data_IF_452172491526
#
_entry.id   IF_452172491526
#
_cell.length_a   1.000
_cell.length_b   1.000
_cell.length_c   1.000
_cell.angle_alpha   90.00
_cell.angle_beta   90.00
_cell.angle_gamma   90.00
#
_symmetry.space_group_name_H-M   'P 1'
#
loop_
_entity.id
_entity.type
_entity.pdbx_description
1 polymer ?
#
# COMPACT_ATOMS: atom_id res chain seq x y z
N UNK A 1 4.24 -16.44 -13.56
CA UNK A 1 3.29 -15.83 -12.35
C UNK A 1 4.21 -14.42 -11.82
N UNK A 2 5.17 -15.19 -11.13
CA UNK A 2 6.18 -13.67 -10.84
C UNK A 2 6.84 -13.03 -12.18
N UNK A 3 7.36 -13.17 -12.78
CA UNK A 3 7.87 -12.50 -13.99
C UNK A 3 6.40 -11.88 -14.66
N UNK A 4 5.56 -11.90 -14.93
CA UNK A 4 4.43 -11.17 -15.23
C UNK A 4 3.78 -9.95 -14.37
N UNK A 5 4.28 -10.28 -12.83
CA UNK A 5 3.86 -8.90 -11.56
C UNK A 5 5.00 -8.21 -11.95
N UNK A 6 6.05 -8.40 -12.47
CA UNK A 6 7.46 -7.87 -12.62
C UNK A 6 7.16 -6.95 -13.45
N UNK A 7 6.68 -7.37 -14.46
CA UNK A 7 6.92 -6.49 -15.92
C UNK A 7 5.56 -5.73 -15.97
N UNK A 8 4.35 -6.07 -15.26
CA UNK A 8 3.05 -5.35 -15.29
C UNK A 8 3.52 -4.46 -14.37
N UNK A 9 3.91 -4.29 -13.05
CA UNK A 9 4.33 -3.29 -12.15
C UNK A 9 5.41 -2.29 -13.09
N UNK A 10 6.48 -2.70 -13.53
CA UNK A 10 7.21 -2.22 -14.79
C UNK A 10 6.89 -0.86 -15.08
N UNK A 11 5.80 -1.64 -16.14
CA UNK A 11 4.34 -0.77 -17.26
C UNK A 11 3.81 0.37 -16.15
N UNK A 12 3.16 -0.38 -15.30
CA UNK A 12 2.63 0.68 -14.37
C UNK A 12 3.57 2.17 -13.80
N UNK A 13 5.26 1.55 -13.29
CA UNK A 13 6.23 2.68 -13.11
C UNK A 13 6.03 3.93 -14.42
N UNK A 14 6.09 3.27 -15.47
CA UNK A 14 6.89 3.67 -16.42
C UNK A 14 5.07 4.62 -17.16
N UNK A 15 3.97 4.31 -16.78
CA UNK A 15 2.62 5.28 -17.19
C UNK A 15 2.58 5.90 -16.38
N UNK A 16 2.73 6.19 -14.81
CA UNK A 16 2.95 6.76 -13.89
C UNK A 16 3.66 7.90 -14.38
N UNK A 17 5.19 7.54 -14.32
CA UNK A 17 6.12 8.34 -14.63
C UNK A 17 5.96 9.21 -15.04
N UNK A 18 5.49 8.92 -17.08
CA UNK A 18 5.07 9.49 -17.85
C UNK A 18 3.75 10.73 -17.65
N UNK A 19 2.74 9.97 -17.11
CA UNK A 19 2.17 11.10 -16.58
C UNK A 19 2.51 12.42 -15.30
N UNK A 20 3.11 12.28 -14.41
CA UNK A 20 3.61 12.99 -13.61
C UNK A 20 4.21 13.94 -14.38
N UNK A 21 5.35 13.72 -15.07
CA UNK A 21 5.89 14.51 -15.80
C UNK A 21 5.45 15.76 -17.42
N UNK A 22 4.33 15.09 -17.37
CA UNK A 22 2.89 16.04 -17.73
C UNK A 22 2.52 17.25 -16.65
N UNK A 23 2.50 16.93 -15.87
CA UNK A 23 1.50 17.37 -14.84
C UNK A 23 2.25 18.17 -14.12
N UNK A 24 3.91 17.64 -13.79
CA UNK A 24 4.73 18.31 -12.82
C UNK A 24 5.73 19.22 -13.52
N UNK A 25 5.99 20.51 -14.02
CA UNK A 25 7.08 21.16 -13.93
C UNK A 25 8.14 20.99 -13.06
N UNK A 26 8.81 20.13 -12.99
CA UNK A 26 9.92 19.86 -11.90
C UNK A 26 11.20 21.33 -12.41
N UNK A 27 10.84 22.17 -11.17
CA UNK A 27 11.96 23.21 -11.24
C UNK A 27 13.05 22.14 -10.39
N UNK A 28 14.07 21.86 -11.50
CA UNK A 28 15.22 21.69 -10.77
C UNK A 28 15.98 22.82 -9.55
N UNK A 29 15.54 23.32 -8.55
CA UNK A 29 16.26 23.53 -7.73
C UNK A 29 17.40 23.36 -8.02
N UNK A 30 18.71 23.92 -8.07
CA UNK A 30 20.44 23.38 -8.29
C UNK A 30 20.57 23.64 -6.75
N UNK A 31 20.30 22.14 -5.47
CA UNK A 31 20.55 21.97 -4.24
C UNK A 31 21.85 22.28 -4.02
N UNK A 32 22.73 23.35 -4.38
CA UNK A 32 23.95 23.08 -3.83
C UNK A 32 24.08 22.70 -2.54
N UNK A 33 23.70 21.54 -2.11
CA UNK A 33 24.42 21.14 -0.64
C UNK A 33 25.86 21.15 -0.61
N UNK A 34 26.14 22.17 0.26
CA UNK A 34 28.02 22.42 0.26
C UNK A 34 27.41 21.08 1.32
N UNK A 35 28.41 20.16 1.00
CA UNK A 35 28.28 18.55 1.80
C UNK A 35 29.50 19.28 2.73
N UNK A 36 29.09 18.83 4.37
CA UNK A 36 30.46 19.35 5.02
C UNK A 36 31.23 18.55 4.84
N UNK A 37 32.45 18.44 5.39
CA UNK A 37 33.73 17.64 5.01
C UNK A 37 33.27 16.37 6.02
N UNK A 38 33.33 15.30 5.39
CA UNK A 38 32.79 13.59 5.68
C UNK A 38 34.21 13.41 6.71
N UNK A 39 33.47 13.81 8.17
CA UNK A 39 34.50 13.66 9.45
C UNK A 39 34.19 11.89 9.59
N UNK A 40 35.03 11.18 10.04
CA UNK A 40 35.13 9.51 10.30
C UNK A 40 34.14 9.48 11.19
N UNK A 41 32.77 8.85 11.50
CA UNK A 41 31.76 8.86 12.40
C UNK A 41 32.54 8.00 13.48
N UNK A 42 32.04 8.59 14.21
CA UNK A 42 32.48 8.20 15.89
C UNK A 42 31.41 6.97 16.06
N UNK A 43 31.33 5.69 16.53
CA UNK A 43 30.16 4.58 16.86
C UNK A 43 29.55 4.83 17.97
N UNK A 44 30.07 5.45 18.78
CA UNK A 44 28.95 6.37 19.99
C UNK A 44 27.72 7.14 19.27
N UNK A 45 28.29 8.26 18.75
CA UNK A 45 27.24 9.07 17.92
C UNK A 45 26.60 8.95 16.56
N UNK A 46 26.91 7.80 16.09
CA UNK A 46 26.06 6.57 15.23
C UNK A 46 24.87 6.12 15.61
N UNK A 47 25.42 4.91 16.91
CA UNK A 47 24.37 4.74 17.62
C UNK A 47 23.18 5.53 18.27
N UNK A 48 23.56 6.25 18.90
CA UNK A 48 23.07 7.50 19.81
C UNK A 48 21.39 8.28 18.62
N UNK A 49 22.54 8.64 17.38
CA UNK A 49 21.84 9.67 16.84
C UNK A 49 20.87 8.79 15.80
N UNK A 50 21.27 7.20 16.05
CA UNK A 50 20.06 6.11 15.38
C UNK A 50 18.84 5.65 16.16
N UNK A 51 19.22 5.72 17.39
CA UNK A 51 18.56 5.68 18.38
C UNK A 51 17.07 6.48 18.65
N UNK A 52 17.92 7.79 18.42
CA UNK A 52 17.09 9.06 18.61
C UNK A 52 16.17 9.03 17.52
N UNK A 53 16.61 8.68 16.12
CA UNK A 53 15.35 8.95 15.11
C UNK A 53 14.75 7.57 14.69
N UNK A 54 15.24 6.36 15.61
CA UNK A 54 14.17 4.96 15.54
C UNK A 54 13.48 5.28 16.61
N UNK A 55 13.53 5.68 17.99
CA UNK A 55 12.64 5.76 19.12
C UNK A 55 11.29 6.30 18.79
N UNK A 56 11.52 7.90 17.69
CA UNK A 56 11.07 8.51 17.22
C UNK A 56 9.58 7.61 16.74
N UNK A 57 10.29 6.71 15.73
CA UNK A 57 9.21 6.13 14.72
C UNK A 57 8.64 4.44 15.54
N UNK A 58 9.53 4.11 16.76
CA UNK A 58 8.87 3.02 17.55
C UNK A 58 7.38 3.59 18.00
N UNK A 59 7.54 4.77 18.97
CA UNK A 59 6.47 5.39 20.06
C UNK A 59 4.93 5.80 19.08
N UNK A 60 5.58 5.99 17.95
CA UNK A 60 4.69 6.38 17.05
C UNK A 60 3.83 4.83 16.10
N UNK A 61 4.50 4.38 15.96
CA UNK A 61 4.17 3.08 15.08
C UNK A 61 3.74 1.81 15.42
N UNK A 62 4.49 2.03 17.20
CA UNK A 62 3.60 0.44 17.77
C UNK A 62 2.65 0.95 18.15
N UNK A 63 1.89 1.85 18.93
CA UNK A 63 0.53 1.96 19.49
C UNK A 63 -0.28 1.77 18.51
N UNK A 64 -0.10 2.37 17.67
CA UNK A 64 -0.97 2.71 16.17
C UNK A 64 -1.65 1.38 15.36
N UNK A 65 -0.21 0.64 15.48
CA UNK A 65 -0.16 -0.51 14.75
C UNK A 65 -1.67 -1.93 15.83
N UNK A 66 -0.93 -1.48 17.24
CA UNK A 66 -1.65 -2.19 18.78
C UNK A 66 -3.01 -1.91 18.19
N UNK A 67 -3.48 -0.83 18.60
CA UNK A 67 -4.84 -0.50 18.69
C UNK A 67 -5.44 -0.50 17.17
N UNK A 68 -5.04 -0.82 15.93
CA UNK A 68 -4.82 -1.23 14.37
C UNK A 68 -5.83 -2.60 14.65
N UNK A 69 -5.02 -3.80 15.26
CA UNK A 69 -5.27 -4.78 15.28
C UNK A 69 -6.40 -5.19 16.53
N UNK A 70 -6.44 -4.36 17.69
CA UNK A 70 -7.50 -4.47 18.52
C UNK A 70 -8.42 -4.24 17.75
N UNK A 71 -8.92 -3.12 16.96
CA UNK A 71 -9.98 -2.44 16.40
C UNK A 71 -10.30 -3.49 15.59
N UNK A 72 -9.81 -4.47 14.48
CA UNK A 72 -9.97 -5.70 13.65
C UNK A 72 -10.55 -6.62 14.38
N UNK A 73 -10.08 -7.21 15.30
CA UNK A 73 -10.54 -8.23 16.10
C UNK A 73 -11.96 -8.09 16.92
N UNK A 74 -12.17 -6.72 16.82
CA UNK A 74 -13.58 -6.05 17.37
C UNK A 74 -14.57 -5.99 16.42
N UNK A 75 -14.18 -5.66 14.88
CA UNK A 75 -14.62 -5.67 14.14
C UNK A 75 -14.85 -7.67 13.45
N UNK A 76 -14.53 -7.84 13.70
CA UNK A 76 -14.63 -9.79 13.20
C UNK A 76 -15.64 -10.73 13.98
N UNK A 77 -15.21 -10.03 15.37
CA UNK A 77 -16.53 -10.73 16.34
C UNK A 77 -17.58 -9.99 16.27
N UNK A 78 -17.69 -9.19 16.15
CA UNK A 78 -19.11 -8.12 15.85
C UNK A 78 -20.10 -8.78 14.40
N UNK A 79 -19.48 -9.50 13.29
CA UNK A 79 -19.79 -9.74 12.53
C UNK A 79 -20.29 -8.63 11.19
N UNK A 80 -19.84 -7.25 11.63
CA UNK A 80 -20.26 -6.32 11.13
C UNK A 80 -19.61 -5.66 9.69
N UNK A 81 -18.24 -6.64 9.22
CA UNK A 81 -17.60 -7.02 8.39
C UNK A 81 -18.37 -7.07 6.79
N UNK A 82 -19.70 -7.66 6.96
CA UNK A 82 -20.65 -7.44 6.26
C UNK A 82 -21.61 -6.28 5.86
N UNK A 83 -21.27 -5.55 6.50
CA UNK A 83 -21.96 -4.06 6.19
C UNK A 83 -20.93 -3.06 5.83
N UNK A 84 -19.69 -3.09 5.71
CA UNK A 84 -18.46 -2.53 5.54
C UNK A 84 -18.22 -3.11 3.78
N UNK A 85 -18.51 -4.69 3.98
CA UNK A 85 -18.62 -5.51 2.37
C UNK A 85 -19.70 -4.27 1.06
N UNK A 86 -21.07 -4.48 1.38
CA UNK A 86 -21.71 -3.70 0.65
C UNK A 86 -21.89 -2.17 0.14
N UNK A 87 -21.06 -1.18 0.86
CA UNK A 87 -20.76 0.15 0.09
C UNK A 87 -19.38 -0.44 -0.96
N UNK A 88 -18.51 -1.53 -0.71
CA UNK A 88 -17.30 -2.11 -1.56
C UNK A 88 -17.76 -2.92 -2.59
N UNK A 89 -18.44 -3.21 -2.84
CA UNK A 89 -19.44 -4.33 -4.14
C UNK A 89 -18.90 -3.41 -5.57
N UNK A 90 -19.24 -2.27 -5.25
CA UNK A 90 -18.91 -1.57 -7.09
C UNK A 90 -17.14 -2.06 -7.25
N UNK A 91 -16.57 -2.09 -6.14
CA UNK A 91 -14.89 -2.14 -6.65
C UNK A 91 -14.53 -3.45 -6.22
N UNK A 92 -15.05 -4.16 -5.97
CA UNK A 92 -15.16 -6.17 -5.93
C UNK A 92 -15.52 -6.46 -7.44
N UNK A 93 -16.81 -6.07 -7.59
CA UNK A 93 -17.18 -6.42 -8.90
C UNK A 93 -16.05 -5.75 -10.33
N UNK A 94 -15.40 -4.68 -9.84
CA UNK A 94 -14.43 -4.18 -11.14
C UNK A 94 -13.42 -4.87 -11.13
N UNK A 95 -12.75 -5.83 -9.80
CA UNK A 95 -11.35 -6.17 -9.67
C UNK A 95 -11.80 -7.59 -10.32
N UNK A 96 -12.90 -8.12 -10.22
CA UNK A 96 -13.64 -9.69 -10.30
C UNK A 96 -12.60 -10.41 -9.34
N UNK A 97 -13.42 -10.17 -7.91
CA UNK A 97 -12.83 -10.63 -6.84
C UNK A 97 -13.58 -11.17 -5.69
N UNK A 98 -14.13 -12.22 -4.97
CA UNK A 98 -14.77 -12.64 -4.02
C UNK A 98 -14.94 -12.12 -3.59
N UNK A 99 -15.73 -11.08 -2.65
CA UNK A 99 -16.40 -9.83 -1.74
C UNK A 99 -15.98 -9.73 -0.02
N UNK A 100 -14.88 -10.80 0.42
CA UNK A 100 -14.01 -11.77 1.48
C UNK A 100 -13.01 -11.12 1.10
N UNK A 101 -12.76 -10.33 0.16
CA UNK A 101 -11.15 -10.07 -0.17
C UNK A 101 -11.33 -8.37 0.08
N UNK A 102 -12.17 -7.73 0.40
CA UNK A 102 -12.45 -6.36 0.42
C UNK A 102 -11.47 -6.29 1.74
N UNK A 103 -11.84 -7.17 2.87
CA UNK A 103 -11.36 -7.01 4.00
C UNK A 103 -9.73 -7.11 4.21
N UNK A 104 -9.13 -7.97 4.21
CA UNK A 104 -7.76 -7.63 3.91
C UNK A 104 -7.25 -6.53 3.10
N UNK A 105 -7.82 -6.16 1.82
CA UNK A 105 -7.71 -4.90 0.89
C UNK A 105 -7.85 -3.85 1.46
N UNK A 106 -8.53 -3.12 2.57
CA UNK A 106 -8.77 -2.50 3.83
C UNK A 106 -7.91 -2.49 4.39
N UNK A 107 -7.66 -3.33 5.21
CA UNK A 107 -6.53 -3.48 6.14
C UNK A 107 -5.30 -3.61 5.74
N UNK A 108 -4.89 -3.96 4.93
CA UNK A 108 -3.68 -3.73 3.91
C UNK A 108 -3.12 -2.43 3.70
N UNK A 109 -3.94 -1.25 4.06
CA UNK A 109 -3.96 0.10 4.30
C UNK A 109 -2.71 0.38 5.68
N UNK A 110 -3.51 -0.53 6.58
CA UNK A 110 -2.16 -0.11 7.92
C UNK A 110 -1.42 -0.56 7.80
N UNK A 111 -1.02 -1.88 7.25
CA UNK A 111 0.60 -2.73 6.82
C UNK A 111 0.25 -3.32 5.87
N UNK A 112 1.14 -2.91 5.14
CA UNK A 112 0.62 -3.77 3.63
C UNK A 112 1.38 -5.56 3.39
N UNK A 113 2.38 -5.83 4.55
CA UNK A 113 2.83 -7.07 4.78
C UNK A 113 1.73 -7.92 5.61
N UNK A 114 1.24 -7.36 6.35
CA UNK A 114 0.08 -8.33 6.87
C UNK A 114 -1.20 -8.70 5.45
N UNK A 115 -1.38 -8.57 4.86
CA UNK A 115 -2.08 -8.36 3.86
C UNK A 115 -2.20 -9.88 3.52
N UNK A 116 -1.10 -10.48 3.30
CA UNK A 116 -0.97 -11.95 2.59
C UNK A 116 -1.20 -12.89 4.20
N UNK A 117 -1.27 -12.54 5.59
CA UNK A 117 -1.52 -13.10 6.22
C UNK A 117 -3.00 -13.20 6.50
N UNK A 118 -3.41 -11.78 6.29
CA UNK A 118 -4.94 -11.79 6.76
C UNK A 118 -5.36 -12.34 5.78
N UNK A 119 -5.09 -12.31 3.87
CA UNK A 119 -5.86 -13.05 3.35
C UNK A 119 -5.60 -14.63 3.23
N UNK A 120 -4.88 -14.98 4.33
CA UNK A 120 -4.64 -16.44 4.73
C UNK A 120 -5.75 -16.78 6.03
N UNK A 121 -5.45 -16.34 6.50
CA UNK A 121 -6.40 -16.24 7.71
C UNK A 121 -8.39 -16.25 7.37
N UNK A 122 -8.55 -15.39 6.34
CA UNK A 122 -9.81 -15.36 5.87
C UNK A 122 -10.19 -16.82 4.82
N UNK A 123 -9.18 -16.96 4.12
CA UNK A 123 -9.73 -17.91 2.94
C UNK A 123 -9.56 -19.22 3.81
N UNK A 124 -8.81 -19.20 4.87
CA UNK A 124 -8.72 -20.76 5.61
C UNK A 124 -7.14 -21.36 4.44
N UNK A 125 -7.11 -22.82 5.14
CA UNK A 125 -5.89 -23.71 4.74
C UNK A 125 -5.57 -23.83 3.19
N UNK A 126 -7.45 -23.38 2.34
CA UNK A 126 -7.25 -23.71 0.82
C UNK A 126 -7.07 -23.02 0.01
N UNK A 127 -5.87 -21.92 -0.14
CA UNK A 127 -5.85 -21.00 -0.86
C UNK A 127 -6.49 -21.79 -2.26
N UNK A 128 -5.99 -22.61 -3.08
CA UNK A 128 -5.81 -23.26 -4.40
C UNK A 128 -7.20 -23.88 -4.25
N UNK A 129 -8.41 -23.80 -3.48
CA UNK A 129 -9.80 -24.16 -3.90
C UNK A 129 -10.71 -22.83 -4.03
N UNK A 130 -10.14 -22.04 -3.35
CA UNK A 130 -11.17 -20.51 -3.33
C UNK A 130 -10.60 -19.39 -4.54
N UNK A 131 -9.80 -19.29 -4.59
CA UNK A 131 -9.30 -18.19 -5.97
C UNK A 131 -8.53 -18.83 -6.79
N UNK A 132 -9.06 -18.39 -8.13
CA UNK A 132 -8.28 -18.38 -9.31
C UNK A 132 -6.66 -17.92 -9.19
N UNK A 133 -5.75 -18.39 -10.12
CA UNK A 133 -4.47 -17.94 -10.01
C UNK A 133 -4.67 -16.10 -10.43
N UNK A 134 -5.75 -16.26 -11.64
CA UNK A 134 -5.73 -14.70 -11.76
C UNK A 134 -6.34 -13.60 -10.72
N UNK A 135 -7.41 -14.18 -9.38
CA UNK A 135 -7.54 -13.29 -8.40
C UNK A 135 -6.78 -12.87 -7.40
N UNK A 136 -5.54 -14.01 -7.67
CA UNK A 136 -4.50 -14.22 -6.29
C UNK A 136 -3.42 -12.96 -6.93
N UNK A 137 -3.32 -12.70 -8.47
CA UNK A 137 -2.60 -12.01 -9.07
C UNK A 137 -2.92 -10.72 -8.84
N UNK A 138 -4.29 -10.20 -9.33
CA UNK A 138 -5.02 -8.90 -9.39
C UNK A 138 -4.93 -8.47 -7.84
N UNK A 139 -4.97 -9.36 -6.88
CA UNK A 139 -5.06 -8.84 -5.28
C UNK A 139 -3.41 -8.18 -4.85
N UNK A 140 -2.81 -9.05 -5.68
CA UNK A 140 -0.99 -8.91 -5.46
C UNK A 140 -0.76 -7.47 -6.05
N UNK A 141 -1.42 -7.10 -7.80
CA UNK A 141 -1.20 -6.04 -7.89
C UNK A 141 -1.19 -4.79 -7.54
N UNK A 142 -3.28 -4.73 -7.36
CA UNK A 142 -3.58 -4.17 -6.38
C UNK A 142 -2.98 -3.39 -5.46
N UNK A 143 -2.59 -4.44 -4.42
CA UNK A 143 -1.83 -4.17 -3.25
C UNK A 143 -0.62 -3.85 -3.08
N UNK A 144 0.03 -3.81 -4.43
CA UNK A 144 1.36 -3.70 -4.26
C UNK A 144 1.06 -2.01 -5.06
N UNK A 145 0.82 -1.64 -5.93
CA UNK A 145 0.28 -0.55 -6.83
C UNK A 145 -0.48 0.71 -5.69
N UNK A 146 -1.41 0.02 -5.21
CA UNK A 146 -2.15 1.12 -4.84
C UNK A 146 -2.17 1.76 -3.74
N UNK A 147 -1.43 0.92 -2.26
CA UNK A 147 -1.40 1.76 -0.79
C UNK A 147 0.00 2.25 -0.28
N UNK A 148 0.06 3.70 -0.02
CA UNK A 148 0.71 4.15 0.90
C UNK A 148 0.30 3.62 2.17
N UNK A 149 0.97 2.91 3.33
CA UNK A 149 0.62 2.45 4.49
C UNK A 149 0.53 3.90 5.45
N UNK A 150 -0.05 3.79 6.48
CA UNK A 150 -0.09 4.60 7.72
C UNK A 150 1.12 4.59 8.09
N UNK A 151 2.20 4.17 7.97
CA UNK A 151 3.34 4.86 8.11
C UNK A 151 4.33 5.85 7.05
N UNK A 152 3.82 5.72 5.87
CA UNK A 152 4.22 6.37 5.04
C UNK A 152 3.63 7.66 4.84
N UNK A 153 1.96 7.78 5.17
CA UNK A 153 1.06 8.47 5.18
C UNK A 153 1.75 9.75 6.70
N UNK A 154 2.02 9.52 7.77
CA UNK A 154 2.58 9.85 8.52
C UNK A 154 3.93 10.52 8.75
N UNK A 155 4.97 10.10 7.49
CA UNK A 155 5.34 10.92 7.18
C UNK A 155 5.22 12.06 6.20
N UNK A 156 4.68 11.50 4.98
CA UNK A 156 3.79 12.68 3.80
C UNK A 156 3.38 13.97 4.75
N UNK A 157 2.28 13.55 5.52
CA UNK A 157 1.92 14.65 6.37
C UNK A 157 2.94 15.70 6.83
N UNK A 158 3.83 15.01 8.00
CA UNK A 158 4.78 15.66 8.40
C UNK A 158 5.80 16.43 7.33
N UNK A 159 6.09 15.92 6.06
CA UNK A 159 6.59 16.66 4.83
C UNK A 159 6.13 17.60 4.49
N UNK A 160 4.94 17.43 3.73
CA UNK A 160 4.16 17.85 2.61
C UNK A 160 2.96 18.80 3.26
N UNK A 161 2.62 18.65 4.45
CA UNK A 161 1.32 18.95 5.00
C UNK A 161 0.28 18.03 4.90
N UNK A 162 -0.76 18.41 5.61
CA UNK A 162 -2.12 17.42 5.31
C UNK A 162 -3.11 17.46 4.21
N UNK A 163 -2.85 18.20 3.78
CA UNK A 163 -3.99 18.30 2.45
C UNK A 163 -3.37 18.07 1.09
N UNK A 164 -1.97 18.05 1.32
CA UNK A 164 -1.06 17.66 -0.06
C UNK A 164 -1.06 16.17 0.36
N UNK A 165 -0.61 15.51 1.27
CA UNK A 165 -0.72 14.04 1.92
C UNK A 165 -1.83 13.54 1.49
N UNK A 166 -2.83 13.83 2.11
CA UNK A 166 -4.01 13.42 1.52
C UNK A 166 -4.82 13.40 0.25
N UNK A 167 -4.16 13.93 -0.62
CA UNK A 167 -4.54 14.06 -2.39
C UNK A 167 -3.46 13.21 -2.80
N UNK A 168 -2.41 13.25 -2.62
CA UNK A 168 -1.28 12.05 -2.81
C UNK A 168 -2.01 10.83 -2.71
N UNK A 169 -1.76 10.10 -1.43
CA UNK A 169 -2.57 9.47 -1.04
C UNK A 169 -3.71 8.27 -1.81
N UNK A 170 -4.63 8.90 -2.17
CA UNK A 170 -6.36 9.28 -2.44
C UNK A 170 -5.87 9.29 -3.95
N UNK A 171 -5.25 9.68 -4.72
CA UNK A 171 -4.55 9.75 -6.08
C UNK A 171 -3.88 8.43 -6.25
N UNK A 172 -2.95 7.83 -5.24
CA UNK A 172 -2.32 6.37 -5.29
C UNK A 172 -3.27 5.37 -5.16
N UNK A 173 -3.97 5.39 -4.51
CA UNK A 173 -5.24 4.36 -4.24
C UNK A 173 -6.13 4.27 -5.30
N UNK A 174 -6.34 5.42 -6.36
CA UNK A 174 -7.16 5.58 -7.02
C UNK A 174 -7.07 4.91 -8.11
N UNK A 175 -5.32 5.21 -8.60
CA UNK A 175 -4.12 4.85 -9.56
C UNK A 175 -4.26 2.99 -9.28
N UNK A 176 -3.49 2.75 -8.25
CA UNK A 176 -3.59 1.22 -8.31
C UNK A 176 -4.74 0.42 -8.29
N UNK A 177 -5.92 1.47 -8.04
CA UNK A 177 -7.28 0.50 -8.52
C UNK A 177 -7.93 0.07 -10.05
N UNK A 178 -7.56 1.71 -10.66
CA UNK A 178 -7.85 1.45 -12.09
C UNK A 178 -7.09 0.94 -12.64
N UNK A 179 -5.52 0.49 -12.45
CA UNK A 179 -4.37 -0.39 -12.77
C UNK A 179 -4.74 -1.59 -12.60
N UNK A 180 -5.43 -2.20 -11.75
CA UNK A 180 -5.29 -3.73 -11.00
C UNK A 180 -6.85 -3.82 -12.10
N UNK A 181 -7.59 -3.00 -11.82
CA UNK A 181 -9.02 -3.53 -12.80
C UNK A 181 -8.94 -3.40 -14.34
N UNK A 182 -7.96 -2.66 -14.92
CA UNK A 182 -7.57 -2.69 -16.06
C UNK A 182 -6.80 -4.00 -16.45
N UNK A 183 -5.79 -4.05 -15.84
CA UNK A 183 -5.22 -5.70 -16.11
C UNK A 183 -6.23 -6.79 -15.26
N UNK A 184 -6.88 -6.65 -14.90
CA UNK A 184 -7.85 -8.04 -14.55
C UNK A 184 -9.15 -7.96 -15.93
N UNK A 185 -9.57 -6.93 -16.74
CA UNK A 185 -10.35 -6.85 -18.14
C UNK A 185 -8.96 -7.67 -19.30
N UNK A 186 -7.90 -6.69 -19.10
CA UNK A 186 -7.42 -7.61 -20.24
C UNK A 186 -6.61 -9.05 -20.70
N UNK A 187 -6.59 -9.12 -19.09
CA UNK A 187 -6.38 -11.29 -18.77
C UNK A 187 -7.98 -11.37 -19.11
N UNK A 188 -8.74 -11.58 -18.67
CA UNK A 188 -10.24 -11.66 -19.14
C UNK A 188 -10.80 -11.95 -20.37
N UNK A 189 -10.01 -10.85 -21.30
CA UNK A 189 -10.72 -10.88 -22.89
C UNK A 189 -9.75 -11.83 -23.36
N UNK A 190 -8.42 -12.29 -22.67
CA UNK A 190 -7.22 -12.87 -23.12
C UNK A 190 -7.32 -15.03 -23.36
N UNK A 191 -8.69 -14.85 -22.35
CA UNK A 191 -8.99 -15.97 -22.20
C UNK A 191 -10.38 -16.36 -22.38
#
# INVERSE_FOLDING_TARGET
>A
MAFSVFATSFVAGLIWSFGIKKVIHIEMEPLLLELPPYRKPLLGNVLAKSWIRMKDFVYVVMPLLALGGVAYGIFEITGLTNIIIKPFSPITTWLGLPDITIIPLVFGFLQKDLTVTMLLSVLGSNISLALTPLQIYTFGIASTIGIPCIIALGVLIKEFGFKKALSLTILSIIYGLLFAGLVWRIISIFK
#
